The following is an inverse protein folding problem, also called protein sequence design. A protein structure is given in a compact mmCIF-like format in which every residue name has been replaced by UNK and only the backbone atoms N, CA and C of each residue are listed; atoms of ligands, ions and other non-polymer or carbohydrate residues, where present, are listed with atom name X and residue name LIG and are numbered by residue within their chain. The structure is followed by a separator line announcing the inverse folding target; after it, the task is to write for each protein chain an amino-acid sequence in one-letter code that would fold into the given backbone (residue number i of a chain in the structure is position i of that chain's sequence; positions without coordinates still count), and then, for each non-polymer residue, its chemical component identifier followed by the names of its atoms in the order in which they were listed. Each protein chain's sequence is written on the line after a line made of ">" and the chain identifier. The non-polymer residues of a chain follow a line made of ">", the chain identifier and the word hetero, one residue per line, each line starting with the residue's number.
data_IF_884100767611
#
_entry.id   IF_884100767611
#
_cell.length_a   1.000
_cell.length_b   1.000
_cell.length_c   1.000
_cell.angle_alpha   90.00
_cell.angle_beta   90.00
_cell.angle_gamma   90.00
#
_symmetry.space_group_name_H-M   'P 1'
#
loop_
_entity.id
_entity.type
_entity.pdbx_description
1 polymer ?
#
# COMPACT_ATOMS: atom_id res chain seq x y z
N UNK A 1 21.00 0.33 0.02
CA UNK A 1 20.06 1.27 -0.76
C UNK A 1 18.68 1.53 0.20
N UNK A 2 18.46 2.90 0.01
CA UNK A 2 17.30 3.20 0.70
C UNK A 2 16.40 2.05 0.79
N UNK A 3 15.26 1.90 1.89
CA UNK A 3 14.69 1.09 1.90
C UNK A 3 13.18 1.53 1.69
N UNK A 4 13.18 0.46 0.46
CA UNK A 4 11.89 0.42 -0.49
C UNK A 4 10.58 -0.22 0.27
N UNK A 5 9.52 0.65 0.16
CA UNK A 5 8.50 0.00 0.47
C UNK A 5 7.50 -0.32 -0.48
N UNK A 6 6.51 -1.00 -0.58
CA UNK A 6 5.28 -1.35 -1.11
C UNK A 6 3.76 -1.00 -0.35
N UNK A 7 3.43 0.50 -0.77
CA UNK A 7 2.44 1.28 0.36
C UNK A 7 0.83 0.80 -0.71
N UNK A 8 0.16 0.14 -0.17
CA UNK A 8 -0.75 -0.56 -1.06
C UNK A 8 -2.25 0.26 -0.44
N UNK A 9 -3.23 0.46 -0.75
CA UNK A 9 -4.45 1.41 -0.63
C UNK A 9 -6.01 0.99 -1.28
N UNK A 10 -6.34 0.58 -0.86
CA UNK A 10 -7.95 -0.36 -1.10
C UNK A 10 -9.15 0.93 -1.52
N UNK A 11 -10.34 0.90 -1.92
CA UNK A 11 -11.49 1.95 -2.33
C UNK A 11 -11.80 2.33 -1.11
N UNK A 12 -11.94 1.16 -0.47
CA UNK A 12 -12.93 1.73 1.32
C UNK A 12 -11.57 2.38 1.87
N UNK A 13 -10.13 2.63 1.33
CA UNK A 13 -9.18 3.58 2.39
C UNK A 13 -8.46 2.73 3.47
N UNK A 14 -8.54 1.68 3.04
CA UNK A 14 -7.40 0.80 4.19
C UNK A 14 -6.02 0.61 3.64
N UNK A 15 -5.22 0.75 4.53
CA UNK A 15 -3.69 1.07 3.89
C UNK A 15 -2.90 0.04 4.30
N UNK A 16 -1.99 -0.84 3.85
CA UNK A 16 -0.96 -1.75 3.99
C UNK A 16 0.29 -1.21 3.45
N UNK A 17 1.28 -1.20 4.68
CA UNK A 17 2.74 -0.79 4.12
C UNK A 17 3.65 -2.01 4.45
N UNK A 18 4.53 -3.11 3.34
CA UNK A 18 5.20 -3.62 4.02
C UNK A 18 6.81 -3.32 3.11
N UNK A 19 8.29 -3.89 3.38
CA UNK A 19 9.29 -3.62 2.75
C UNK A 19 9.07 -4.53 1.69
N UNK A 20 9.83 -3.82 0.72
CA UNK A 20 9.56 -4.64 -1.00
C UNK A 20 10.57 -5.44 -0.69
N UNK A 21 11.33 -5.98 0.03
CA UNK A 21 12.19 -7.04 0.11
C UNK A 21 12.05 -8.12 1.20
N UNK A 22 10.89 -8.16 2.05
CA UNK A 22 9.92 -8.66 2.50
C UNK A 22 9.11 -9.40 1.36
N UNK A 23 8.12 -8.84 0.85
CA UNK A 23 7.28 -9.16 0.04
C UNK A 23 7.55 -10.17 -0.92
N UNK A 24 9.23 -9.68 -1.24
CA UNK A 24 9.77 -10.15 -2.76
C UNK A 24 9.98 -11.41 -1.86
N UNK A 25 10.67 -11.53 -1.09
CA UNK A 25 11.44 -12.89 -0.17
C UNK A 25 10.36 -13.82 -0.59
N UNK A 26 9.28 -13.17 -0.02
CA UNK A 26 7.88 -14.20 0.78
C UNK A 26 7.15 -14.43 -0.33
N UNK A 27 7.25 -13.91 -1.80
CA UNK A 27 6.92 -14.00 -3.24
C UNK A 27 7.96 -15.15 -3.78
N UNK A 28 9.47 -15.23 -3.52
CA UNK A 28 9.83 -15.72 -4.36
C UNK A 28 9.72 -17.30 -3.85
N UNK A 29 9.11 -17.65 -2.72
CA UNK A 29 8.81 -18.90 -2.09
C UNK A 29 7.44 -19.22 -2.64
N UNK A 30 6.39 -18.70 -3.13
CA UNK A 30 5.46 -18.86 -3.92
C UNK A 30 4.23 -18.13 -3.86
N UNK A 31 2.94 -18.49 -4.61
CA UNK A 31 1.90 -17.04 -4.19
C UNK A 31 2.15 -16.41 -2.50
N UNK A 32 1.93 -15.10 -2.43
CA UNK A 32 1.63 -14.36 -1.34
C UNK A 32 0.48 -13.62 -1.79
N UNK A 33 0.01 -13.56 -0.07
CA UNK A 33 -1.19 -12.73 -0.28
C UNK A 33 -0.39 -11.31 0.56
N UNK A 34 -0.83 -10.33 -0.61
CA UNK A 34 -0.60 -9.07 -0.80
C UNK A 34 -1.58 -8.16 0.06
N UNK A 35 -2.51 -8.53 0.02
CA UNK A 35 -3.87 -7.90 1.39
C UNK A 35 -4.95 -8.45 1.56
N UNK A 36 -5.51 -8.42 2.67
CA UNK A 36 -6.58 -9.02 2.64
C UNK A 36 -7.79 -7.82 2.73
N UNK A 37 -8.90 -8.12 1.35
CA UNK A 37 -9.90 -7.21 0.93
C UNK A 37 -11.12 -7.48 1.69
N UNK A 38 -11.52 -6.70 2.47
CA UNK A 38 -13.01 -7.23 3.08
C UNK A 38 -13.99 -7.26 1.79
N UNK A 39 -15.15 -8.23 2.05
CA UNK A 39 -16.06 -8.05 0.88
C UNK A 39 -17.18 -6.66 0.97
N UNK A 40 -16.91 -6.36 -0.92
CA UNK A 40 -17.25 -5.62 -1.48
C UNK A 40 -16.68 -4.23 -1.37
N UNK A 41 -15.55 -4.10 -0.67
CA UNK A 41 -13.98 -3.35 -1.01
C UNK A 41 -13.34 -3.40 -1.68
N UNK A 42 -11.94 -3.26 -2.68
CA UNK A 42 -11.03 -3.42 -3.87
C UNK A 42 -9.52 -3.02 -3.56
N UNK A 43 -8.47 -3.63 -3.73
CA UNK A 43 -7.40 -2.93 -3.89
C UNK A 43 -7.35 -2.13 -5.05
N UNK A 44 -6.97 -0.66 -4.95
CA UNK A 44 -7.43 -0.18 -6.43
C UNK A 44 -5.46 0.63 -6.44
N UNK A 45 -5.23 0.74 -5.49
CA UNK A 45 -3.46 1.55 -5.81
C UNK A 45 -2.62 0.61 -5.34
N UNK A 46 -1.53 1.04 -5.52
CA UNK A 46 -0.27 -0.03 -4.97
C UNK A 46 0.89 1.36 -5.65
N UNK A 47 1.76 1.20 -4.19
CA UNK A 47 2.88 2.57 -5.12
C UNK A 47 3.92 1.97 -4.40
N UNK A 48 5.11 2.13 -4.97
CA UNK A 48 6.44 2.07 -4.52
C UNK A 48 6.79 3.20 -3.56
N UNK A 49 7.11 3.60 -2.47
CA UNK A 49 7.74 4.42 -1.35
C UNK A 49 8.94 4.00 -1.13
N UNK A 50 9.49 5.66 -0.42
CA UNK A 50 11.21 5.66 0.09
C UNK A 50 11.66 5.62 1.51
N UNK A 51 10.43 5.29 2.17
CA UNK A 51 10.54 5.43 3.79
C UNK A 51 10.62 7.22 4.02
N UNK A 52 10.62 8.25 2.92
CA UNK A 52 10.37 9.99 3.65
C UNK A 52 9.52 10.40 2.44
N UNK A 53 8.48 9.63 2.34
CA UNK A 53 7.35 10.22 0.85
C UNK A 53 6.36 10.67 1.75
N UNK A 54 5.58 11.47 0.83
CA UNK A 54 4.19 11.62 1.58
C UNK A 54 3.00 11.53 0.54
N UNK A 55 2.21 10.60 1.64
CA UNK A 55 0.84 9.98 0.81
C UNK A 55 -0.26 11.15 0.97
N UNK A 56 -0.76 11.20 0.05
CA UNK A 56 -2.06 12.21 -0.42
C UNK A 56 -3.08 11.56 -0.68
N UNK A 57 -4.16 10.78 0.42
CA UNK A 57 -5.11 10.75 -0.28
C UNK A 57 -6.69 11.42 -0.34
N UNK A 58 -7.15 11.04 -1.40
CA UNK A 58 -8.03 11.66 -1.85
C UNK A 58 -9.70 11.50 -1.91
N UNK A 59 -10.65 11.80 -1.18
CA UNK A 59 -11.73 10.65 -1.73
C UNK A 59 -12.65 11.40 -3.03
N UNK A 60 -13.47 10.97 -3.56
CA UNK A 60 -14.55 11.56 -4.69
C UNK A 60 -15.38 12.73 -4.15
N UNK A 61 -16.08 12.63 -2.27
CA UNK A 61 -16.26 13.77 -2.05
C UNK A 61 -15.21 15.23 -1.63
N UNK A 62 -13.94 14.93 -2.16
CA UNK A 62 -13.39 16.59 -1.94
C UNK A 62 -12.13 16.54 -0.75
N UNK A 63 -13.12 14.88 0.14
CA UNK A 63 -11.96 15.15 1.52
C UNK A 63 -11.05 14.35 1.39
N UNK A 64 -9.81 15.19 1.90
CA UNK A 64 -8.54 14.58 1.81
C UNK A 64 -7.27 14.29 3.48
N UNK A 65 -6.46 13.60 2.98
CA UNK A 65 -5.49 12.99 3.84
C UNK A 65 -4.52 13.10 3.78
N UNK A 66 -3.22 13.69 4.42
CA UNK A 66 -1.85 13.75 4.28
C UNK A 66 -1.08 12.72 5.23
N UNK A 67 -0.35 12.28 4.89
CA UNK A 67 0.60 11.55 6.10
C UNK A 67 2.06 11.32 5.38
N UNK A 68 2.94 11.30 6.37
CA UNK A 68 4.18 11.09 6.14
C UNK A 68 4.10 9.41 6.19
N UNK A 69 4.63 8.38 5.07
CA UNK A 69 4.24 6.97 4.90
C UNK A 69 4.88 6.00 6.43
#
# INVERSE_FOLDING_TARGET
>A
MPATYLTMVTQGGRIKRVTLEDFTTAASRGTVTAMSVEEGDQLRWVAETGGQDEILLVTRQGKAIRFSE
#
